data_IF_355177143221
#
_entry.id   IF_355177143221
#
_cell.length_a   1.000
_cell.length_b   1.000
_cell.length_c   1.000
_cell.angle_alpha   90.00
_cell.angle_beta   90.00
_cell.angle_gamma   90.00
#
_symmetry.space_group_name_H-M   'P 1'
#
loop_
_entity.id
_entity.type
_entity.pdbx_description
1 polymer ?
#
# COMPACT_ATOMS: atom_id res chain seq x y z
N UNK A 1 28.88 -8.06 11.27
CA UNK A 1 27.59 -8.82 10.94
C UNK A 1 27.94 -10.15 9.60
N UNK A 2 27.30 -11.12 9.96
CA UNK A 2 27.49 -11.89 8.95
C UNK A 2 26.92 -12.12 7.93
N UNK A 3 26.89 -12.11 6.31
CA UNK A 3 26.35 -12.09 5.33
C UNK A 3 25.61 -13.56 5.53
N UNK A 4 25.97 -14.41 6.03
CA UNK A 4 25.35 -15.92 5.66
C UNK A 4 24.00 -16.02 7.03
N UNK A 5 23.75 -14.73 7.77
CA UNK A 5 22.51 -14.50 8.54
C UNK A 5 21.18 -14.46 7.43
N UNK A 6 21.52 -13.47 5.96
CA UNK A 6 20.93 -12.63 5.23
C UNK A 6 20.41 -13.85 4.48
N UNK A 7 21.65 -15.04 3.57
CA UNK A 7 20.73 -16.14 3.05
C UNK A 7 19.97 -17.18 3.41
N UNK A 8 19.64 -17.13 5.10
CA UNK A 8 18.89 -17.48 5.69
C UNK A 8 17.57 -17.10 5.49
N UNK A 9 17.55 -15.77 5.02
CA UNK A 9 16.65 -15.17 5.17
C UNK A 9 15.52 -15.68 4.21
N UNK A 10 16.50 -15.57 2.78
CA UNK A 10 15.55 -16.00 1.57
C UNK A 10 15.24 -17.34 1.85
N UNK A 11 16.15 -18.42 2.75
CA UNK A 11 16.03 -19.89 2.88
C UNK A 11 14.79 -19.94 3.58
N UNK A 12 13.98 -19.06 4.71
CA UNK A 12 12.70 -19.01 5.57
C UNK A 12 11.43 -19.49 5.00
N UNK A 13 10.56 -20.38 5.13
CA UNK A 13 9.73 -20.98 4.84
C UNK A 13 8.93 -19.69 4.75
N UNK A 14 8.26 -19.95 3.66
CA UNK A 14 7.78 -18.50 2.68
C UNK A 14 6.65 -19.42 2.20
N UNK A 15 5.51 -20.52 2.75
CA UNK A 15 4.58 -21.27 2.69
C UNK A 15 3.67 -20.28 3.11
N UNK A 16 1.86 -20.30 2.20
CA UNK A 16 1.21 -19.82 2.62
C UNK A 16 0.89 -20.29 4.51
N UNK A 17 0.17 -19.72 5.50
CA UNK A 17 0.27 -19.56 6.26
C UNK A 17 -1.32 -19.55 6.92
N UNK A 18 -1.87 -20.72 7.28
CA UNK A 18 -3.04 -21.09 8.23
C UNK A 18 -3.71 -19.76 8.98
N UNK A 19 -2.75 -19.52 9.70
CA UNK A 19 -2.88 -18.54 10.88
C UNK A 19 -2.78 -16.84 10.49
N UNK A 20 -2.65 -16.76 9.06
CA UNK A 20 -2.19 -15.76 8.63
C UNK A 20 -3.27 -14.98 8.01
N UNK A 21 -4.02 -14.11 8.39
CA UNK A 21 -4.95 -12.93 7.34
C UNK A 21 -4.81 -13.13 6.09
N UNK A 22 -3.95 -12.19 6.04
CA UNK A 22 -3.23 -12.12 4.03
C UNK A 22 -3.24 -13.42 3.46
N UNK A 23 -3.09 -14.67 4.34
CA UNK A 23 -2.80 -15.98 3.46
C UNK A 23 -4.14 -16.28 3.37
N UNK A 24 -4.84 -16.13 3.79
CA UNK A 24 -6.32 -16.33 4.10
C UNK A 24 -6.98 -15.60 2.73
N UNK A 25 -6.73 -14.46 2.55
CA UNK A 25 -7.37 -13.56 1.38
C UNK A 25 -6.96 -13.93 0.62
N UNK A 26 -5.66 -14.41 0.14
CA UNK A 26 -4.84 -15.14 -0.87
C UNK A 26 -5.57 -15.71 -1.78
N UNK A 27 -6.54 -16.87 -1.08
CA UNK A 27 -7.16 -17.75 -1.39
C UNK A 27 -8.55 -17.31 -2.16
N UNK A 28 -9.30 -15.77 -1.95
CA UNK A 28 -10.54 -15.57 -2.29
C UNK A 28 -10.46 -14.73 -3.81
N UNK A 29 -11.33 -15.45 -4.40
CA UNK A 29 -11.16 -15.43 -6.01
C UNK A 29 -11.19 -13.20 -5.80
N UNK A 30 -11.14 -12.66 -7.41
CA UNK A 30 -11.29 -11.35 -7.90
C UNK A 30 -12.91 -11.31 -7.80
N UNK A 31 -13.41 -10.39 -7.17
CA UNK A 31 -14.57 -10.05 -6.77
C UNK A 31 -15.22 -10.26 -5.44
N UNK A 32 -14.35 -10.72 -4.31
CA UNK A 32 -15.04 -11.23 -3.49
C UNK A 32 -14.53 -10.10 -2.20
N UNK A 33 -15.12 -9.73 -1.23
CA UNK A 33 -14.97 -9.16 -0.26
C UNK A 33 -14.54 -10.45 1.04
N UNK A 34 -13.85 -9.71 1.55
CA UNK A 34 -12.93 -10.08 2.55
C UNK A 34 -12.56 -9.48 4.18
N UNK A 35 -11.55 -9.82 4.72
CA UNK A 35 -11.40 -8.87 6.14
C UNK A 35 -11.24 -7.65 5.69
N UNK A 36 -10.22 -7.60 5.03
CA UNK A 36 -8.95 -6.19 4.35
C UNK A 36 -9.61 -5.84 3.33
N UNK A 37 -10.91 -6.23 3.14
CA UNK A 37 -11.36 -5.30 1.76
C UNK A 37 -11.89 -6.31 0.69
N UNK A 38 -12.48 -5.88 -0.54
CA UNK A 38 -12.45 -6.44 -2.15
C UNK A 38 -11.54 -6.52 -2.49
N UNK A 39 -10.97 -7.78 -3.14
CA UNK A 39 -9.80 -8.52 -3.78
C UNK A 39 -10.42 -7.61 -5.59
N UNK A 40 -9.31 -7.18 -5.81
CA UNK A 40 -9.61 -6.08 -7.29
C UNK A 40 -8.47 -6.59 -8.45
N UNK A 41 -7.81 -7.56 -8.13
CA UNK A 41 -6.19 -7.83 -8.58
C UNK A 41 -5.79 -9.17 -8.36
N UNK A 42 -5.47 -10.33 -8.73
CA UNK A 42 -4.23 -11.23 -9.01
C UNK A 42 -3.18 -11.24 -10.53
N UNK A 43 -2.48 -11.58 -10.14
CA UNK A 43 -1.35 -11.94 -11.34
C UNK A 43 -0.63 -13.66 -10.56
N UNK A 44 -0.22 -13.94 -11.40
CA UNK A 44 0.74 -15.45 -11.25
C UNK A 44 0.08 -16.47 -10.19
N UNK A 45 0.89 -17.10 -10.05
CA UNK A 45 0.02 -18.76 -9.38
C UNK A 45 0.65 -18.25 -7.72
N UNK A 46 0.92 -19.40 -6.76
CA UNK A 46 0.94 -19.54 -5.08
C UNK A 46 2.73 -18.90 -5.22
N UNK A 47 3.52 -19.56 -6.14
CA UNK A 47 5.11 -19.15 -6.43
C UNK A 47 5.67 -17.91 -6.90
N UNK A 48 4.88 -17.17 -7.91
CA UNK A 48 5.00 -15.94 -7.98
C UNK A 48 4.22 -15.29 -8.63
N UNK A 49 3.01 -15.17 -7.99
CA UNK A 49 1.98 -14.40 -8.18
C UNK A 49 1.61 -13.56 -6.81
N UNK A 50 0.69 -12.16 -7.09
CA UNK A 50 0.29 -10.90 -6.50
C UNK A 50 -1.02 -11.11 -6.65
N UNK A 51 -1.40 -10.78 -4.96
CA UNK A 51 -2.93 -9.78 -5.28
C UNK A 51 -2.82 -8.56 -4.87
N UNK A 52 -4.10 -7.67 -4.91
CA UNK A 52 -4.55 -6.45 -4.74
C UNK A 52 -6.32 -6.47 -4.22
N UNK A 53 -5.74 -5.67 -3.04
CA UNK A 53 -7.60 -5.34 -2.18
C UNK A 53 -7.41 -3.74 -1.89
N UNK A 54 -8.92 -3.61 -2.65
CA UNK A 54 -9.39 -2.30 -2.19
C UNK A 54 -9.62 -2.45 -0.35
N UNK A 55 -8.74 -1.44 0.43
CA UNK A 55 -9.57 -1.34 1.80
C UNK A 55 -10.68 -0.63 1.70
N UNK A 56 -11.31 -1.07 2.68
CA UNK A 56 -12.61 -0.40 3.21
C UNK A 56 -12.70 1.15 4.15
N UNK A 57 -11.22 1.34 4.44
CA UNK A 57 -11.12 2.42 5.58
C UNK A 57 -9.86 3.35 4.41
N UNK A 58 -9.70 4.54 4.41
CA UNK A 58 -8.76 5.41 4.07
C UNK A 58 -8.46 5.88 5.34
N UNK A 59 -7.37 6.74 4.81
CA UNK A 59 -6.81 7.90 5.99
C UNK A 59 -7.17 9.29 5.58
N UNK A 60 -7.42 9.29 4.21
CA UNK A 60 -7.61 10.78 3.63
C UNK A 60 -9.41 11.26 3.48
N UNK A 61 -9.67 11.58 2.66
CA UNK A 61 -11.05 12.54 2.41
C UNK A 61 -12.12 11.10 2.18
N UNK A 62 -12.76 10.10 2.56
CA UNK A 62 -13.43 9.21 2.17
C UNK A 62 -14.16 9.08 0.92
N UNK A 63 -14.90 10.49 0.42
CA UNK A 63 -15.52 10.70 -0.61
C UNK A 63 -14.90 10.87 -1.87
N UNK A 64 -13.36 11.03 -1.81
CA UNK A 64 -12.37 10.71 -2.55
C UNK A 64 -11.31 10.06 -2.79
N UNK A 65 -10.71 9.91 -2.05
CA UNK A 65 -9.34 9.23 -1.69
C UNK A 65 -10.55 7.29 -1.03
N UNK A 66 -8.97 6.70 -1.18
CA UNK A 66 -9.08 5.17 -1.17
C UNK A 66 -7.56 5.07 -0.85
N UNK A 67 -7.55 3.80 -0.70
CA UNK A 67 -6.27 2.87 -0.53
C UNK A 67 -6.68 1.15 -1.06
N UNK A 68 -5.02 0.82 -2.13
CA UNK A 68 -5.33 -0.60 -2.45
C UNK A 68 -3.75 -0.83 -1.69
N UNK A 69 -4.45 -1.89 -1.17
CA UNK A 69 -3.20 -3.11 -0.45
C UNK A 69 -2.28 -4.36 -1.40
N UNK A 70 -1.29 -4.31 -1.91
CA UNK A 70 -0.65 -5.35 -3.09
C UNK A 70 0.62 -6.07 -2.32
N UNK A 71 -0.01 -7.62 -2.04
CA UNK A 71 0.58 -8.50 -1.34
C UNK A 71 1.23 -9.30 -2.25
N UNK A 72 2.20 -10.05 -1.75
CA UNK A 72 2.48 -11.45 -2.46
C UNK A 72 1.34 -12.90 -2.13
N UNK A 73 1.15 -13.58 -2.86
CA UNK A 73 0.21 -15.00 -2.62
C UNK A 73 1.16 -15.88 -1.43
N UNK A 74 2.59 -15.74 -1.72
CA UNK A 74 3.16 -16.47 -0.49
C UNK A 74 3.95 -15.84 0.58
N UNK A 75 3.68 -16.36 1.76
CA UNK A 75 3.87 -15.58 3.31
C UNK A 75 5.09 -15.05 2.65
N UNK A 76 5.69 -13.90 2.53
CA UNK A 76 6.72 -13.44 2.50
C UNK A 76 6.62 -12.37 3.99
N UNK A 77 7.98 -11.93 4.67
CA UNK A 77 8.00 -10.92 5.98
C UNK A 77 8.72 -10.08 5.48
N UNK A 78 9.64 -10.18 4.44
CA UNK A 78 10.81 -9.08 4.33
C UNK A 78 10.65 -8.90 2.47
N UNK A 79 10.81 -7.57 2.00
CA UNK A 79 11.46 -7.25 0.66
C UNK A 79 12.86 -8.44 0.02
N UNK A 80 13.70 -8.62 0.99
CA UNK A 80 15.01 -9.18 0.05
C UNK A 80 14.67 -10.68 -0.19
N UNK A 81 13.54 -11.11 0.26
CA UNK A 81 13.25 -12.54 -0.06
C UNK A 81 12.56 -12.65 -1.29
N UNK A 82 12.15 -11.86 -2.35
CA UNK A 82 11.56 -11.00 -3.33
C UNK A 82 12.50 -11.88 -4.28
N UNK A 83 13.99 -11.29 -4.18
CA UNK A 83 15.23 -11.11 -4.63
C UNK A 83 15.30 -12.84 -5.24
N UNK A 84 15.07 -14.11 -4.40
CA UNK A 84 15.20 -15.38 -4.57
C UNK A 84 14.38 -15.86 -5.39
N UNK A 85 13.16 -14.92 -6.19
CA UNK A 85 12.26 -15.21 -7.27
C UNK A 85 11.75 -14.56 -8.05
N UNK A 86 12.47 -14.44 -9.64
CA UNK A 86 12.91 -13.59 -10.41
C UNK A 86 11.20 -13.18 -10.63
N UNK A 87 10.59 -14.29 -11.25
CA UNK A 87 9.30 -14.10 -11.52
C UNK A 87 8.30 -13.50 -10.60
N UNK A 88 8.27 -13.79 -9.13
CA UNK A 88 7.33 -12.67 -8.34
C UNK A 88 7.96 -11.60 -8.40
N UNK A 89 9.22 -11.25 -8.53
CA UNK A 89 9.92 -9.64 -8.35
C UNK A 89 9.51 -9.11 -10.09
N UNK A 90 8.95 -9.62 -10.97
CA UNK A 90 8.54 -9.14 -12.32
C UNK A 90 7.33 -8.83 -12.01
N UNK A 91 6.49 -9.90 -11.14
CA UNK A 91 4.87 -9.92 -11.13
C UNK A 91 4.43 -8.49 -9.99
N UNK A 92 5.61 -8.51 -9.18
CA UNK A 92 5.54 -7.13 -8.18
C UNK A 92 5.64 -6.09 -9.13
N UNK A 93 6.61 -5.92 -10.18
CA UNK A 93 6.46 -4.74 -11.08
C UNK A 93 5.35 -4.50 -12.12
N UNK A 94 5.04 -5.19 -12.39
CA UNK A 94 3.54 -5.60 -13.11
C UNK A 94 1.60 -4.97 -12.36
N UNK A 95 2.44 -5.49 -11.43
CA UNK A 95 1.10 -5.57 -11.06
C UNK A 95 1.18 -4.12 -9.79
N UNK A 96 2.16 -3.40 -9.44
CA UNK A 96 2.40 -2.28 -8.85
C UNK A 96 1.64 -1.16 -9.88
N UNK A 97 2.71 -1.01 -11.27
CA UNK A 97 2.10 -0.25 -12.46
C UNK A 97 0.80 -0.59 -12.99
N UNK A 98 0.52 -1.07 -12.88
CA UNK A 98 -1.01 -1.54 -13.64
C UNK A 98 -2.09 -1.17 -12.14
N UNK A 99 -1.49 -1.27 -10.75
CA UNK A 99 -2.53 -0.66 -9.99
C UNK A 99 -1.96 0.82 -9.55
N UNK A 100 -1.33 1.50 -9.89
CA UNK A 100 -0.89 2.88 -9.93
C UNK A 100 -1.48 3.32 -11.06
N UNK A 101 -1.95 2.87 -12.21
CA UNK A 101 -2.61 3.54 -13.51
C UNK A 101 -4.01 3.64 -12.90
N UNK A 102 -4.73 2.35 -12.52
CA UNK A 102 -5.80 2.29 -12.07
C UNK A 102 -6.53 3.02 -11.52
N UNK A 103 -5.15 3.26 -10.29
CA UNK A 103 -5.84 4.80 -9.44
C UNK A 103 -6.02 5.97 -9.93
N UNK A 104 -5.00 6.15 -10.83
CA UNK A 104 -4.61 7.72 -11.40
C UNK A 104 -5.96 7.24 -12.31
N UNK A 105 -6.70 6.73 -13.34
CA UNK A 105 -7.46 6.81 -13.86
C UNK A 105 -8.95 7.03 -12.89
N UNK A 106 -9.00 5.97 -11.96
CA UNK A 106 -10.06 6.78 -11.20
C UNK A 106 -10.05 8.17 -10.46
N UNK A 107 -8.62 8.29 -10.18
CA UNK A 107 -8.85 9.84 -9.25
C UNK A 107 -8.93 11.00 -10.41
N UNK A 108 -8.53 11.07 -11.60
CA UNK A 108 -8.73 11.44 -13.34
C UNK A 108 -9.81 11.87 -13.72
N UNK A 109 -10.81 10.60 -13.39
CA UNK A 109 -12.23 10.08 -13.77
C UNK A 109 -13.49 11.79 -13.11
N UNK A 110 -13.04 10.96 -11.32
CA UNK A 110 -13.93 11.20 -10.44
C UNK A 110 -13.17 12.83 -10.27
N UNK A 111 -12.02 13.44 -10.09
CA UNK A 111 -11.79 14.90 -9.69
C UNK A 111 -10.81 15.68 -11.07
N UNK A 112 -10.44 15.09 -11.90
CA UNK A 112 -9.38 15.86 -13.06
C UNK A 112 -8.06 15.61 -12.88
N UNK A 113 -7.77 14.92 -12.19
CA UNK A 113 -6.59 15.19 -11.87
C UNK A 113 -5.41 14.56 -12.52
N UNK A 114 -4.07 14.97 -13.05
CA UNK A 114 -3.45 15.22 -14.04
C UNK A 114 -2.06 14.14 -14.13
N UNK A 115 -1.42 13.53 -14.04
CA UNK A 115 -0.34 12.59 -14.13
C UNK A 115 1.45 13.74 -14.25
N UNK A 116 0.63 14.80 -15.25
CA UNK A 116 1.99 15.35 -15.36
C UNK A 116 0.89 16.84 -16.11
N UNK A 117 1.69 18.10 -15.16
CA UNK A 117 0.84 19.28 -15.21
C UNK A 117 1.77 19.94 -14.21
N UNK A 118 2.14 21.13 -14.34
CA UNK A 118 2.58 22.49 -13.30
C UNK A 118 2.00 23.32 -12.98
N UNK A 119 0.36 22.81 -12.71
CA UNK A 119 -0.36 22.82 -11.93
C UNK A 119 -0.17 21.97 -10.55
N UNK A 120 0.06 22.58 -9.39
CA UNK A 120 0.09 21.82 -8.19
C UNK A 120 -1.21 20.89 -7.51
N UNK A 121 -2.20 21.80 -7.79
CA UNK A 121 -3.42 21.70 -7.41
C UNK A 121 -4.15 20.81 -8.66
N UNK A 122 -3.92 20.51 -9.86
CA UNK A 122 -4.21 19.42 -10.75
C UNK A 122 -3.44 17.46 -10.98
N UNK A 123 -2.00 18.02 -9.74
CA UNK A 123 -1.37 17.12 -10.00
C UNK A 123 -1.64 16.22 -8.87
N UNK A 124 -1.63 14.42 -9.96
CA UNK A 124 -2.03 13.47 -9.44
C UNK A 124 -1.11 12.60 -7.56
N UNK A 125 -1.44 13.01 -6.70
CA UNK A 125 -0.62 12.93 -5.19
C UNK A 125 -0.81 11.29 -4.98
N UNK A 126 0.16 10.45 -5.48
CA UNK A 126 0.15 9.19 -5.29
C UNK A 126 1.32 9.25 -4.47
N UNK A 127 1.21 8.37 -3.61
CA UNK A 127 2.29 7.62 -2.76
C UNK A 127 1.93 5.75 -2.06
N UNK A 128 3.35 5.58 -2.55
CA UNK A 128 3.44 3.99 -1.80
C UNK A 128 4.46 3.83 -0.31
N UNK A 129 3.58 2.84 0.00
CA UNK A 129 4.29 2.60 1.54
C UNK A 129 4.42 1.14 1.86
N UNK A 130 5.48 0.91 1.60
CA UNK A 130 6.12 -0.42 1.80
C UNK A 130 6.13 -0.86 3.43
N UNK A 131 5.22 -2.11 3.64
CA UNK A 131 5.73 -2.78 5.29
C UNK A 131 6.39 -3.84 5.38
N UNK A 132 7.38 -3.88 5.80
CA UNK A 132 8.05 -5.49 6.01
C UNK A 132 8.70 -5.28 7.18
N UNK A 133 7.80 -5.70 8.30
CA UNK A 133 8.25 -5.40 9.76
C UNK A 133 8.54 -6.85 10.16
N UNK A 134 9.63 -7.29 10.61
CA UNK A 134 10.23 -8.18 11.77
C UNK A 134 10.56 -7.97 13.36
N UNK A 135 9.55 -7.33 13.98
CA UNK A 135 9.33 -6.67 15.29
C UNK A 135 9.00 -7.56 16.37
N UNK A 136 9.83 -8.68 17.12
CA UNK A 136 9.70 -9.24 18.11
C UNK A 136 9.31 -10.54 17.54
N UNK A 137 8.21 -11.52 17.94
CA UNK A 137 7.34 -12.59 17.07
C UNK A 137 6.95 -12.38 16.33
N UNK A 138 5.90 -10.94 15.71
CA UNK A 138 5.25 -10.61 14.89
C UNK A 138 6.03 -10.55 13.13
N UNK A 139 6.17 -11.70 12.72
CA UNK A 139 6.25 -11.71 10.87
C UNK A 139 4.91 -11.40 10.89
N UNK A 140 4.85 -9.54 10.11
CA UNK A 140 3.74 -9.52 9.22
C UNK A 140 3.77 -9.47 8.13
N UNK A 141 2.85 -10.15 7.51
CA UNK A 141 2.98 -11.08 5.93
C UNK A 141 3.35 -9.58 5.06
N UNK A 142 4.20 -9.16 3.90
CA UNK A 142 4.85 -8.19 3.04
C UNK A 142 3.38 -7.41 2.92
N UNK A 143 3.42 -6.29 2.45
CA UNK A 143 2.42 -5.74 1.92
C UNK A 143 3.03 -4.10 1.74
N UNK A 144 2.27 -3.46 0.37
CA UNK A 144 2.34 -2.13 0.13
C UNK A 144 1.12 -1.54 0.34
N UNK A 145 1.07 -0.26 1.02
CA UNK A 145 -0.57 0.61 0.63
C UNK A 145 -0.23 1.44 -0.50
N UNK A 146 -1.00 1.75 -1.42
CA UNK A 146 -0.94 2.57 -2.26
C UNK A 146 -2.13 3.55 -2.45
N UNK A 147 -1.97 4.75 -2.11
CA UNK A 147 -2.73 5.61 -1.73
C UNK A 147 -2.90 7.09 -2.20
N UNK A 148 -3.83 7.85 -2.36
CA UNK A 148 -3.33 9.33 -2.80
C UNK A 148 -2.49 10.22 -1.60
N UNK A 149 -1.49 10.55 -1.79
CA UNK A 149 -1.05 10.87 -0.66
C UNK A 149 -0.96 13.05 -0.87
N UNK A 150 -2.32 13.42 0.03
CA UNK A 150 -2.97 14.72 0.14
C UNK A 150 -3.77 14.82 1.34
N UNK A 151 -3.69 15.81 1.64
CA UNK A 151 -4.67 16.45 3.12
C UNK A 151 -4.12 15.66 4.20
N UNK A 152 -4.79 15.26 5.28
CA UNK A 152 -3.85 14.73 6.54
C UNK A 152 -3.09 13.85 6.42
N UNK A 153 -3.04 13.00 4.99
CA UNK A 153 -2.37 12.05 4.90
C UNK A 153 -0.89 13.02 4.39
N UNK A 154 -1.22 13.52 3.45
CA UNK A 154 0.05 14.29 2.60
C UNK A 154 1.19 15.31 3.29
N UNK A 155 1.35 15.18 4.60
CA UNK A 155 2.17 15.31 5.45
C UNK A 155 3.89 15.27 5.00
N UNK A 156 4.72 15.98 5.18
CA UNK A 156 6.64 15.50 5.07
C UNK A 156 6.86 14.91 6.11
N UNK A 157 7.54 13.90 5.54
CA UNK A 157 8.55 12.72 6.35
C UNK A 157 9.37 13.42 6.55
N UNK A 158 10.40 12.75 8.01
CA UNK A 158 11.58 12.97 8.06
C UNK A 158 12.28 13.46 7.30
N UNK A 159 12.75 12.62 6.72
CA UNK A 159 13.62 12.49 5.56
C UNK A 159 13.45 13.67 4.46
N UNK A 160 12.25 14.00 4.08
CA UNK A 160 11.67 14.91 3.17
C UNK A 160 12.49 16.46 2.98
N UNK A 161 13.30 16.93 2.21
CA UNK A 161 13.99 18.20 2.44
C UNK A 161 13.20 19.42 2.62
N UNK A 162 11.43 19.27 2.73
CA UNK A 162 10.51 20.63 3.01
C UNK A 162 10.42 20.36 4.50
N UNK A 163 10.87 18.97 5.13
CA UNK A 163 10.85 18.95 6.62
C UNK A 163 11.81 20.17 7.36
N UNK A 164 12.21 20.73 6.87
CA UNK A 164 13.39 21.77 7.84
C UNK A 164 12.79 23.44 7.61
N UNK A 165 12.05 23.30 6.54
CA UNK A 165 11.08 24.22 6.68
C UNK A 165 9.69 24.51 7.33
N UNK A 166 9.11 23.89 8.32
CA UNK A 166 8.25 23.98 9.21
C UNK A 166 8.48 24.55 10.20
N UNK A 167 7.39 24.93 11.01
CA UNK A 167 7.28 25.66 12.62
C UNK A 167 8.22 24.54 13.49
N UNK A 168 9.15 24.65 14.34
CA UNK A 168 9.61 23.82 15.45
C UNK A 168 9.06 24.18 16.49
N UNK A 169 8.19 23.24 17.27
CA UNK A 169 7.66 23.60 18.47
C UNK A 169 8.82 22.93 19.51
N UNK A 170 9.06 24.39 20.12
CA UNK A 170 9.44 24.15 21.52
C UNK A 170 8.76 23.40 22.97
N UNK A 171 8.45 22.24 23.39
CA UNK A 171 8.25 21.75 24.63
C UNK A 171 8.60 22.55 25.45
N UNK A 172 7.50 23.10 26.50
CA UNK A 172 7.88 23.74 27.75
C UNK A 172 8.24 23.05 28.76
N UNK A 173 9.31 23.43 29.22
CA UNK A 173 9.83 22.15 30.62
C UNK A 173 10.70 21.77 30.07
N UNK A 174 11.01 20.99 29.12
CA UNK A 174 11.93 19.93 28.52
C UNK A 174 12.82 20.90 27.97
N UNK A 175 12.20 21.86 27.03
CA UNK A 175 12.98 22.54 25.75
C UNK A 175 13.61 21.54 24.82
N UNK A 176 12.62 20.31 24.42
CA UNK A 176 13.01 19.24 23.38
C UNK A 176 11.91 20.16 21.93
N UNK A 177 12.41 19.92 20.75
CA UNK A 177 12.68 20.56 20.13
C UNK A 177 11.38 19.40 18.82
N UNK A 178 9.89 19.58 18.34
CA UNK A 178 9.46 18.65 17.34
C UNK A 178 8.69 19.25 16.28
N UNK A 179 8.15 18.78 15.20
CA UNK A 179 7.58 19.12 14.22
C UNK A 179 6.12 18.58 14.54
N UNK A 180 5.13 19.59 14.95
CA UNK A 180 3.53 19.04 15.04
C UNK A 180 3.02 18.38 13.50
N UNK A 181 2.63 16.89 13.55
CA UNK A 181 2.26 16.01 12.56
C UNK A 181 0.36 16.16 12.97
N UNK A 182 -0.31 16.31 12.24
CA UNK A 182 -1.67 16.23 12.34
C UNK A 182 -2.31 14.46 12.29
N UNK A 183 -2.91 14.28 13.00
CA UNK A 183 -3.25 12.53 13.51
C UNK A 183 -4.12 12.54 12.66
N UNK A 184 -3.76 11.34 11.75
CA UNK A 184 -4.18 10.63 10.30
C UNK A 184 -5.37 9.63 11.35
N UNK A 185 -6.67 9.84 10.93
CA UNK A 185 -7.67 8.52 11.46
C UNK A 185 -8.13 8.05 10.11
N UNK A 186 -8.11 6.75 10.22
CA UNK A 186 -9.00 5.99 9.19
C UNK A 186 -10.38 6.16 9.19
N UNK A 187 -10.85 6.46 8.34
CA UNK A 187 -12.39 6.61 8.01
C UNK A 187 -12.78 5.75 7.24
N UNK A 188 -14.56 4.79 7.37
CA UNK A 188 -15.00 3.91 6.31
C UNK A 188 -15.46 4.75 4.85
N UNK A 189 -15.06 4.22 3.88
CA UNK A 189 -15.49 4.85 2.56
C UNK A 189 -16.57 4.07 3.03
N UNK A 190 -17.69 4.74 2.14
CA UNK A 190 -19.14 4.80 2.07
C UNK A 190 -19.61 3.75 1.31
N UNK A 191 -20.28 2.29 1.29
CA UNK A 191 -20.76 1.39 1.00
C UNK A 191 -20.82 1.42 -0.40
N UNK A 192 -21.81 2.54 -1.13
CA UNK A 192 -22.13 2.82 -2.15
C UNK A 192 -20.95 2.88 -3.14
N UNK A 193 -19.98 3.59 -2.69
CA UNK A 193 -18.43 3.94 -3.11
C UNK A 193 -17.55 2.76 -3.21
N UNK A 194 -17.61 2.36 -1.77
CA UNK A 194 -16.97 1.44 -2.07
C UNK A 194 -17.25 0.13 -3.21
N UNK A 195 -18.22 -0.28 -3.32
CA UNK A 195 -18.87 -0.94 -4.22
C UNK A 195 -18.62 -0.56 -5.55
N UNK A 196 -18.88 0.61 -5.71
CA UNK A 196 -18.45 1.18 -7.59
C UNK A 196 -16.96 1.23 -7.40
N UNK A 197 -16.11 1.61 -6.82
CA UNK A 197 -14.27 1.77 -6.83
C UNK A 197 -14.13 -0.09 -7.06
N UNK A 198 -14.34 -0.97 -6.07
CA UNK A 198 -14.26 -1.95 -6.52
C UNK A 198 -14.53 -2.60 -7.75
N UNK A 199 -15.45 -2.48 -7.98
CA UNK A 199 -16.11 -2.88 -9.97
C UNK A 199 -14.97 -2.08 -10.67
N UNK A 200 -15.18 -0.81 -10.64
CA UNK A 200 -14.34 0.04 -11.36
C UNK A 200 -12.80 -0.14 -11.21
N UNK A 201 -12.08 -0.98 -10.56
CA UNK A 201 -10.79 -1.53 -10.39
C UNK A 201 -10.82 -2.51 -10.94
N UNK A 202 -11.45 -3.72 -10.90
CA UNK A 202 -11.44 -5.02 -11.85
C UNK A 202 -11.70 -4.72 -12.90
N UNK A 203 -12.21 -3.82 -13.24
CA UNK A 203 -12.06 -3.53 -15.24
C UNK A 203 -11.14 -2.98 -15.16
N UNK A 204 -10.49 -2.04 -14.61
CA UNK A 204 -9.55 -1.10 -15.33
C UNK A 204 -7.65 -2.48 -15.19
N UNK A 205 -8.15 -3.19 -14.13
CA UNK A 205 -7.15 -3.94 -13.84
C UNK A 205 -7.36 -5.08 -14.66
N UNK A 206 -7.99 -5.44 -15.29
CA UNK A 206 -8.26 -6.29 -16.88
C UNK A 206 -7.03 -6.60 -17.81
N UNK A 207 -6.95 -5.04 -18.54
CA UNK A 207 -5.98 -5.01 -19.07
C UNK A 207 -4.54 -5.37 -18.92
#
# INVERSE_FOLDING_TARGET
MDYKEFDKLGAKNTEPKSSCNLCKEAKSKVGSKAGYGAIVYKIGDIKTGWFATLSPRTGGNPKADFTIQLMPLRHLTHFSQIHSYPKLAENFGIAFSKICKAISSVLMQEEGLMASTEEKRLSMPLAAYGKCTTWKEKKEHLHIKIFPFRGNIGQPYTVDSSFERKEVFKEKGTGKEFVKMIHVRKVMIDTKRFNKLARELIMLLKD
#
